data_IF_244879772923
#
_entry.id   IF_244879772923
#
_cell.length_a   1.000
_cell.length_b   1.000
_cell.length_c   1.000
_cell.angle_alpha   90.00
_cell.angle_beta   90.00
_cell.angle_gamma   90.00
#
_symmetry.space_group_name_H-M   'P 1'
#
loop_
_entity.id
_entity.type
_entity.pdbx_description
1 polymer ?
#
# COMPACT_ATOMS: atom_id res chain seq x y z
N UNK A 1 21.65 -11.89 -9.07
CA UNK A 1 20.36 -12.38 -9.13
C UNK A 1 19.30 -11.93 -10.09
N UNK A 2 18.44 -13.13 -10.46
CA UNK A 2 17.85 -13.16 -11.59
C UNK A 2 16.91 -12.20 -11.50
N UNK A 3 17.13 -11.10 -12.96
CA UNK A 3 16.14 -10.13 -13.33
C UNK A 3 14.84 -11.20 -13.47
N UNK A 4 14.03 -11.18 -13.23
CA UNK A 4 12.79 -11.52 -13.41
C UNK A 4 11.88 -11.13 -14.44
N UNK A 5 12.08 -10.89 -15.63
CA UNK A 5 10.98 -9.95 -16.49
C UNK A 5 9.09 -10.38 -16.28
N UNK A 6 9.63 -9.69 -15.10
CA UNK A 6 7.82 -10.15 -14.44
C UNK A 6 7.07 -8.77 -13.38
N UNK A 7 5.75 -9.47 -13.72
CA UNK A 7 4.73 -8.15 -12.98
C UNK A 7 5.37 -8.06 -11.59
N UNK A 8 6.41 -6.73 -10.82
CA UNK A 8 6.54 -6.60 -9.72
C UNK A 8 5.71 -6.05 -8.57
N UNK A 9 5.02 -4.90 -9.36
CA UNK A 9 4.19 -3.95 -8.46
C UNK A 9 3.01 -3.66 -9.10
N UNK A 10 2.31 -3.37 -8.83
CA UNK A 10 0.77 -3.01 -8.78
C UNK A 10 0.63 -1.47 -8.28
N UNK A 11 0.58 -0.19 -8.86
CA UNK A 11 0.33 0.57 -8.16
C UNK A 11 -1.32 1.04 -8.57
N UNK A 12 -2.27 0.92 -7.76
CA UNK A 12 -3.91 1.12 -7.92
C UNK A 12 -4.26 2.61 -7.54
N UNK A 13 -4.78 3.27 -9.50
CA UNK A 13 -5.24 4.48 -8.86
C UNK A 13 -6.65 4.51 -8.12
N UNK A 14 -6.80 5.47 -7.15
CA UNK A 14 -7.38 5.67 -6.33
C UNK A 14 -9.00 6.15 -6.70
N UNK A 15 -9.27 6.67 -8.16
CA UNK A 15 -10.70 7.04 -8.53
C UNK A 15 -11.22 6.29 -9.88
N UNK A 16 -9.98 5.79 -10.60
CA UNK A 16 -10.27 5.28 -12.12
C UNK A 16 -9.75 3.65 -11.84
N UNK A 17 -8.96 3.21 -10.95
CA UNK A 17 -8.66 1.89 -10.56
C UNK A 17 -9.90 1.08 -9.97
N UNK A 18 -9.23 -0.49 -10.32
CA UNK A 18 -9.92 -1.53 -9.91
C UNK A 18 -10.35 -0.60 -8.14
N UNK A 19 -11.35 -2.05 -7.48
CA UNK A 19 -11.78 -2.06 -6.26
C UNK A 19 -11.13 -3.06 -6.09
N UNK A 20 -10.23 -2.73 -4.68
CA UNK A 20 -9.43 -3.86 -4.21
C UNK A 20 -10.22 -3.92 -2.58
N UNK A 21 -10.33 -5.11 -2.47
CA UNK A 21 -11.07 -5.51 -1.04
C UNK A 21 -10.02 -6.62 -0.29
N UNK A 22 -9.71 -6.10 0.88
CA UNK A 22 -9.01 -7.40 1.81
C UNK A 22 -10.00 -7.53 2.85
N UNK A 23 -10.79 -9.04 3.00
CA UNK A 23 -11.43 -9.56 3.73
C UNK A 23 -12.60 -8.84 4.22
N UNK A 24 -13.25 -8.07 3.25
CA UNK A 24 -14.29 -6.74 3.61
C UNK A 24 -14.03 -5.60 3.84
N UNK A 25 -12.62 -5.29 3.91
CA UNK A 25 -12.26 -4.16 4.14
C UNK A 25 -11.60 -3.10 2.71
N UNK A 26 -12.17 -2.18 1.97
CA UNK A 26 -12.11 -1.77 0.88
C UNK A 26 -11.04 -0.94 1.44
N UNK A 27 -9.92 -1.16 0.28
CA UNK A 27 -8.56 -0.33 0.09
C UNK A 27 -8.73 0.80 -0.47
N UNK A 28 -9.11 0.73 -1.55
CA UNK A 28 -9.65 2.07 -2.65
C UNK A 28 -10.70 3.27 -1.97
N UNK A 29 -10.34 4.63 -2.55
CA UNK A 29 -10.84 5.79 -2.07
C UNK A 29 -11.60 5.99 -0.84
N UNK A 30 -10.60 5.10 0.53
CA UNK A 30 -11.31 5.84 1.34
C UNK A 30 -10.64 6.81 2.04
N UNK A 31 -10.98 7.01 3.48
CA UNK A 31 -10.52 8.33 4.10
C UNK A 31 -9.35 7.33 4.36
N UNK A 32 -7.87 7.77 4.71
CA UNK A 32 -6.86 8.19 4.88
C UNK A 32 -7.00 7.31 6.73
N UNK A 33 -7.34 7.91 7.29
CA UNK A 33 -7.38 7.52 9.28
C UNK A 33 -8.64 6.28 9.09
N UNK A 34 -9.44 6.54 8.63
CA UNK A 34 -10.68 5.27 8.87
C UNK A 34 -9.89 3.96 7.91
N UNK A 35 -9.12 4.25 7.00
CA UNK A 35 -8.49 2.85 6.31
C UNK A 35 -7.38 2.28 7.57
N UNK A 36 -6.80 2.93 7.91
CA UNK A 36 -5.51 2.95 8.70
C UNK A 36 -6.09 1.84 10.29
N UNK A 37 -7.26 2.56 11.03
CA UNK A 37 -7.23 2.04 12.21
C UNK A 37 -8.33 0.48 11.67
N UNK A 38 -8.83 0.25 10.85
CA UNK A 38 -9.06 -0.83 10.23
C UNK A 38 -8.52 -1.84 10.06
N UNK A 39 -7.37 -1.48 8.62
CA UNK A 39 -6.36 -2.16 8.59
C UNK A 39 -5.60 -2.77 9.58
N UNK A 40 -4.88 -2.13 10.55
CA UNK A 40 -4.27 -2.56 11.54
C UNK A 40 -5.02 -3.28 12.70
N UNK A 41 -6.40 -3.27 13.24
CA UNK A 41 -7.30 -3.77 13.66
C UNK A 41 -7.56 -5.09 12.91
N UNK A 42 -7.54 -5.44 11.94
CA UNK A 42 -7.82 -6.15 10.74
C UNK A 42 -6.12 -7.41 11.07
N UNK A 43 -4.66 -6.73 10.79
CA UNK A 43 -3.48 -7.10 10.86
C UNK A 43 -3.22 -8.17 12.27
N UNK A 44 -3.86 -7.40 13.46
CA UNK A 44 -3.76 -7.42 15.22
C UNK A 44 -4.91 -8.83 14.53
N UNK A 45 -5.47 -8.92 14.37
CA UNK A 45 -6.76 -10.00 14.50
C UNK A 45 -6.11 -10.97 13.80
N UNK A 46 -5.40 -10.98 13.19
CA UNK A 46 -4.86 -12.39 12.05
C UNK A 46 -3.76 -12.04 12.32
N UNK A 47 -2.98 -11.82 13.84
CA UNK A 47 -1.46 -12.32 14.42
C UNK A 47 -0.33 -11.99 13.48
N UNK A 48 -1.01 -10.86 11.99
CA UNK A 48 0.05 -10.22 10.96
C UNK A 48 0.38 -9.01 11.52
N UNK A 49 1.94 -8.68 11.19
CA UNK A 49 2.46 -7.46 11.80
C UNK A 49 2.19 -6.01 10.85
N UNK A 50 1.76 -4.93 11.37
CA UNK A 50 1.39 -3.54 10.98
C UNK A 50 3.05 -3.21 10.89
N UNK A 51 3.36 -2.39 9.84
CA UNK A 51 4.04 -1.65 9.72
C UNK A 51 4.00 0.12 9.31
N UNK A 52 4.62 0.85 9.44
CA UNK A 52 4.51 2.26 8.79
C UNK A 52 5.64 2.62 7.76
N UNK A 53 5.82 2.71 6.91
CA UNK A 53 7.08 3.39 5.88
C UNK A 53 7.86 4.89 6.97
N UNK A 54 8.36 4.87 6.18
CA UNK A 54 9.39 6.22 7.04
C UNK A 54 8.73 7.34 6.25
N UNK A 55 7.39 7.76 5.43
CA UNK A 55 6.48 8.73 5.47
C UNK A 55 5.24 8.73 5.81
N UNK A 56 5.21 7.59 6.99
CA UNK A 56 4.08 7.19 7.38
C UNK A 56 2.85 6.54 6.64
N UNK A 57 3.37 6.09 5.83
CA UNK A 57 2.52 5.13 4.70
C UNK A 57 1.77 3.83 5.89
N UNK A 58 0.81 3.40 6.30
CA UNK A 58 0.35 2.24 6.65
C UNK A 58 0.83 1.13 5.56
N UNK A 59 1.26 0.45 6.33
CA UNK A 59 1.87 -0.90 5.61
C UNK A 59 1.46 -2.50 6.25
N UNK A 60 1.54 -3.44 5.29
CA UNK A 60 1.33 -4.73 5.70
C UNK A 60 2.07 -5.76 4.63
N UNK A 61 3.36 -5.95 5.32
CA UNK A 61 4.50 -6.18 4.44
C UNK A 61 4.61 -7.60 4.69
N UNK A 62 3.77 -8.54 5.28
CA UNK A 62 3.56 -9.81 5.07
C UNK A 62 2.51 -10.27 3.58
N UNK A 63 1.79 -9.39 3.69
CA UNK A 63 0.77 -9.24 2.63
C UNK A 63 1.08 -8.53 1.24
N UNK A 64 2.24 -7.96 1.31
CA UNK A 64 2.93 -7.07 0.47
C UNK A 64 2.18 -5.98 -0.04
N UNK A 65 1.38 -5.38 0.92
CA UNK A 65 0.51 -4.17 0.63
C UNK A 65 1.24 -2.68 1.50
N UNK A 66 1.32 -1.96 0.32
CA UNK A 66 1.89 -0.20 0.58
C UNK A 66 0.69 0.66 0.63
N UNK A 67 0.03 1.06 1.94
CA UNK A 67 -1.54 2.27 1.52
C UNK A 67 -0.70 3.23 1.25
N UNK A 68 -1.02 4.14 0.01
CA UNK A 68 -0.58 5.09 -0.42
C UNK A 68 -1.84 6.13 -0.62
N UNK A 69 -1.76 7.40 -0.84
CA UNK A 69 -2.79 8.19 -0.97
C UNK A 69 -2.82 8.81 -2.11
N UNK A 70 -3.83 9.30 -2.83
CA UNK A 70 -4.17 10.16 -4.00
C UNK A 70 -4.84 11.55 -3.73
N UNK A 71 -4.50 12.58 -4.23
CA UNK A 71 -5.54 13.99 -4.55
C UNK A 71 -6.58 13.77 -5.40
N UNK A 72 -7.76 13.61 -4.69
CA UNK A 72 -8.72 13.68 -5.84
C UNK A 72 -10.30 14.78 -5.67
N UNK A 73 -9.53 15.94 -6.14
CA UNK A 73 -10.00 17.23 -6.42
C UNK A 73 -9.24 18.08 -4.84
N UNK A 74 -10.76 18.29 -3.75
CA UNK A 74 -10.77 18.37 -2.49
C UNK A 74 -9.80 17.46 -1.76
N UNK A 75 -10.11 16.46 -1.78
CA UNK A 75 -10.50 15.58 -1.17
C UNK A 75 -8.92 14.55 -1.12
N UNK A 76 -8.20 13.52 -0.77
CA UNK A 76 -7.41 12.70 -0.54
C UNK A 76 -8.12 11.49 -0.31
N UNK A 77 -7.48 10.59 -0.90
CA UNK A 77 -7.95 8.80 -1.30
C UNK A 77 -7.11 8.14 -0.71
N UNK A 78 -7.14 6.81 -0.40
CA UNK A 78 -6.49 5.59 0.04
C UNK A 78 -6.58 5.14 -2.06
N UNK A 79 -5.20 4.62 -1.75
CA UNK A 79 -4.44 3.47 -2.98
C UNK A 79 -3.66 2.87 -2.61
N UNK A 80 -3.99 1.43 -2.76
CA UNK A 80 -2.88 0.54 -2.69
C UNK A 80 -1.84 0.46 -3.25
N UNK A 81 -0.38 0.07 -3.08
CA UNK A 81 0.91 -0.41 -3.89
C UNK A 81 0.86 -1.90 -3.53
N UNK A 82 0.51 -2.66 -4.74
CA UNK A 82 0.40 -3.93 -4.30
C UNK A 82 1.78 -4.60 -4.56
N UNK A 83 2.76 -5.52 -3.98
CA UNK A 83 4.20 -6.27 -4.66
C UNK A 83 4.30 -7.55 -4.53
N UNK A 84 4.77 -7.86 -5.86
CA UNK A 84 5.73 -9.11 -5.79
C UNK A 84 5.72 -9.58 -4.19
N UNK A 85 6.43 -11.35 -4.10
CA UNK A 85 6.22 -11.62 -2.33
C UNK A 85 7.64 -11.59 -2.47
N UNK A 86 8.46 -11.65 -3.70
CA UNK A 86 10.05 -11.08 -3.09
C UNK A 86 9.94 -9.74 -3.04
N UNK A 87 9.25 -8.85 -3.16
CA UNK A 87 10.11 -7.62 -2.95
C UNK A 87 9.02 -7.25 -1.22
N UNK A 88 7.94 -7.84 -0.96
CA UNK A 88 7.27 -7.77 0.27
C UNK A 88 7.96 -7.85 1.37
N UNK A 89 9.00 -8.19 2.17
CA UNK A 89 9.66 -7.52 2.98
C UNK A 89 10.43 -6.22 3.48
N UNK A 90 10.60 -5.63 2.07
CA UNK A 90 11.13 -4.37 2.04
C UNK A 90 10.40 -3.28 1.53
N UNK A 91 9.32 -3.40 1.52
CA UNK A 91 7.82 -3.04 0.32
C UNK A 91 7.69 -1.41 1.62
N UNK A 92 8.34 -1.80 2.75
CA UNK A 92 7.67 -0.48 3.68
C UNK A 92 9.21 0.57 3.81
N UNK A 93 9.70 0.27 2.85
CA UNK A 93 11.39 1.02 2.79
C UNK A 93 11.26 1.74 1.62
N UNK A 94 11.28 2.76 2.10
CA UNK A 94 11.31 3.75 0.75
C UNK A 94 12.63 4.39 0.02
N UNK A 95 13.89 3.96 0.79
CA UNK A 95 15.12 4.37 0.73
C UNK A 95 15.98 3.10 -0.09
N UNK A 96 15.32 2.11 0.62
CA UNK A 96 16.45 0.82 -0.31
C UNK A 96 15.28 -0.39 -0.36
N UNK A 97 14.25 -0.12 -0.58
CA UNK A 97 13.01 -0.83 -1.18
C UNK A 97 12.73 -0.51 -2.99
N UNK A 98 12.64 -1.55 -2.97
CA UNK A 98 11.87 -2.43 -4.58
C UNK A 98 11.22 -0.94 -5.23
N UNK A 99 10.16 -0.48 -4.36
CA UNK A 99 9.50 0.44 -5.09
C UNK A 99 9.99 1.88 -5.50
N UNK A 100 9.38 1.69 -6.49
CA UNK A 100 10.34 3.56 -7.42
C UNK A 100 10.06 4.18 -6.56
N UNK A 101 10.65 5.81 -6.37
CA UNK A 101 10.99 6.94 -5.60
C UNK A 101 9.97 7.67 -6.27
N UNK A 102 9.22 7.83 -7.15
CA UNK A 102 8.16 8.02 -7.53
C UNK A 102 6.79 8.02 -6.76
N UNK A 103 6.22 7.01 -6.31
CA UNK A 103 5.33 6.71 -5.60
C UNK A 103 5.61 7.34 -4.46
N UNK A 104 6.69 7.29 -3.46
CA UNK A 104 7.00 7.88 -2.29
C UNK A 104 7.00 9.72 -2.25
N UNK A 105 7.33 9.98 -3.73
CA UNK A 105 6.89 11.44 -3.39
C UNK A 105 5.87 12.10 -3.95
N UNK A 106 5.23 11.45 -3.90
CA UNK A 106 3.91 12.07 -4.80
C UNK A 106 2.49 12.06 -4.48
N UNK A 107 1.63 12.46 -4.03
CA UNK A 107 0.02 12.29 -4.55
C UNK A 107 -0.70 11.91 -5.40
N UNK A 108 -0.13 11.55 -6.45
CA UNK A 108 -0.14 11.61 -8.02
C UNK A 108 -1.13 10.32 -7.66
#
# INVERSE_FOLDING_TARGET
MSRGIGLAAIAIDARMGPQVNLDGIPLVGRVPSLLEDTLFGHLAAHGLQAAFSLEANPCAPELGVVMRVQRAGDRVLTRPVLVAREWAPQCSDALEGPIPAEEWDSFA
#
